data_IF_658934103125
#
_entry.id   IF_658934103125
#
_cell.length_a   1.000
_cell.length_b   1.000
_cell.length_c   1.000
_cell.angle_alpha   90.00
_cell.angle_beta   90.00
_cell.angle_gamma   90.00
#
_symmetry.space_group_name_H-M   'P 1'
#
loop_
_entity.id
_entity.type
_entity.pdbx_description
1 polymer ?
#
# COMPACT_ATOMS: atom_id res chain seq x y z
N UNK A 1 29.33 15.17 -27.55
CA UNK A 1 28.54 15.17 -28.87
C UNK A 1 26.93 15.62 -28.21
N UNK A 2 26.35 16.46 -29.46
CA UNK A 2 24.88 16.91 -29.15
C UNK A 2 24.51 15.77 -30.39
N UNK A 3 23.58 14.91 -29.53
CA UNK A 3 22.25 13.70 -30.29
C UNK A 3 21.33 14.21 -30.74
N UNK A 4 21.65 16.14 -31.56
CA UNK A 4 20.56 16.18 -32.19
C UNK A 4 20.16 15.48 -33.11
N UNK A 5 18.60 14.63 -33.01
CA UNK A 5 18.53 13.98 -34.15
C UNK A 5 18.11 12.29 -33.43
N UNK A 6 18.93 11.71 -32.78
CA UNK A 6 18.53 10.74 -32.09
C UNK A 6 17.27 10.48 -31.49
N UNK A 7 17.20 9.32 -31.35
CA UNK A 7 15.97 8.93 -30.97
C UNK A 7 15.69 9.06 -29.05
N UNK A 8 14.76 9.62 -28.75
CA UNK A 8 14.47 10.18 -27.66
C UNK A 8 14.48 8.86 -26.27
N UNK A 9 15.44 8.72 -25.84
CA UNK A 9 15.27 7.71 -24.54
C UNK A 9 14.85 8.58 -23.09
N UNK A 10 13.68 7.67 -22.82
CA UNK A 10 12.81 7.85 -21.29
C UNK A 10 13.58 6.85 -20.33
N UNK A 11 14.98 7.02 -19.71
CA UNK A 11 15.12 6.28 -18.40
C UNK A 11 14.47 6.51 -17.22
N UNK A 12 14.70 5.64 -16.64
CA UNK A 12 14.04 5.29 -15.18
C UNK A 12 15.07 4.09 -14.71
N UNK A 13 15.82 5.07 -13.92
CA UNK A 13 16.53 4.02 -12.45
C UNK A 13 16.05 3.66 -11.41
N UNK A 14 16.32 2.36 -11.28
CA UNK A 14 16.03 1.72 -9.62
C UNK A 14 17.38 1.11 -8.90
N UNK A 15 17.31 1.12 -7.93
CA UNK A 15 18.42 -0.05 -7.15
C UNK A 15 17.53 -0.66 -6.26
N UNK A 16 16.68 -0.47 -5.22
CA UNK A 16 15.83 -1.60 -4.51
C UNK A 16 14.41 -1.28 -4.75
N UNK A 17 13.80 0.15 -4.84
CA UNK A 17 12.87 0.30 -4.58
C UNK A 17 11.76 -0.17 -5.30
N UNK A 18 10.68 -0.15 -5.04
CA UNK A 18 9.51 -0.87 -5.57
C UNK A 18 8.92 0.64 -6.33
N UNK A 19 8.27 0.56 -7.66
CA UNK A 19 7.67 1.88 -8.98
C UNK A 19 6.73 2.62 -7.78
N UNK A 20 6.80 3.97 -7.95
CA UNK A 20 5.65 5.23 -7.67
C UNK A 20 4.41 5.09 -8.52
N UNK A 21 3.35 5.00 -7.93
CA UNK A 21 2.00 4.70 -8.36
C UNK A 21 1.49 5.96 -8.37
N UNK A 22 0.57 6.60 -9.45
CA UNK A 22 0.10 8.37 -9.44
C UNK A 22 -0.97 7.56 -9.16
N UNK A 23 -1.80 8.71 -8.88
CA UNK A 23 -3.51 8.99 -7.88
C UNK A 23 -4.10 8.29 -8.85
N UNK A 24 -4.13 8.36 -10.35
CA UNK A 24 -4.96 7.89 -10.94
C UNK A 24 -4.63 5.80 -11.37
N UNK A 25 -3.97 5.42 -10.36
CA UNK A 25 -3.48 3.93 -10.69
C UNK A 25 -2.66 3.49 -11.95
N UNK A 26 -1.90 4.36 -12.24
CA UNK A 26 -1.31 3.96 -13.04
C UNK A 26 0.41 4.23 -12.66
N UNK A 27 1.08 2.86 -12.63
CA UNK A 27 2.47 2.76 -12.21
C UNK A 27 3.57 3.72 -13.11
N UNK A 28 4.71 3.95 -12.61
CA UNK A 28 5.30 4.31 -13.05
C UNK A 28 5.89 3.97 -14.47
N UNK A 29 5.93 2.46 -14.76
CA UNK A 29 5.79 2.16 -15.74
C UNK A 29 5.07 2.11 -16.85
N UNK A 30 3.65 2.15 -16.68
CA UNK A 30 2.83 2.51 -17.47
C UNK A 30 2.52 3.73 -18.30
N UNK A 31 2.91 4.52 -17.13
CA UNK A 31 3.50 6.38 -17.64
C UNK A 31 4.48 6.86 -18.77
N UNK A 32 6.01 5.64 -18.80
CA UNK A 32 6.41 5.20 -19.68
C UNK A 32 6.05 5.35 -21.40
N UNK A 33 5.26 3.79 -21.28
CA UNK A 33 4.60 3.64 -21.97
C UNK A 33 4.01 4.38 -22.99
N UNK A 34 2.56 5.26 -21.83
CA UNK A 34 2.02 6.42 -22.96
C UNK A 34 2.91 7.68 -22.85
N UNK A 35 3.88 7.89 -22.60
CA UNK A 35 4.69 8.96 -22.64
C UNK A 35 5.50 8.29 -24.00
N UNK A 36 5.85 7.65 -24.23
CA UNK A 36 6.53 6.64 -25.86
C UNK A 36 5.70 6.48 -26.74
N UNK A 37 4.29 6.14 -26.65
CA UNK A 37 3.26 6.48 -27.11
C UNK A 37 3.21 7.41 -27.85
N UNK A 38 3.18 8.68 -26.54
CA UNK A 38 2.25 10.04 -27.25
C UNK A 38 3.51 10.44 -28.18
N UNK A 39 4.61 10.09 -27.60
CA UNK A 39 5.88 10.87 -28.75
C UNK A 39 5.95 10.31 -29.94
N UNK A 40 5.78 8.85 -30.37
CA UNK A 40 5.65 7.99 -31.23
C UNK A 40 4.63 9.06 -32.45
N UNK A 41 3.47 8.95 -32.03
CA UNK A 41 1.90 9.23 -32.07
C UNK A 41 2.87 10.88 -32.79
N UNK A 42 3.31 11.82 -32.26
CA UNK A 42 4.18 12.70 -33.04
C UNK A 42 5.13 12.39 -33.97
N UNK A 43 5.63 11.62 -34.58
CA UNK A 43 6.29 11.41 -35.38
C UNK A 43 7.81 11.25 -35.08
N UNK A 44 8.07 11.12 -33.43
CA UNK A 44 9.61 10.94 -32.94
C UNK A 44 9.79 9.72 -32.35
N UNK A 45 10.91 9.27 -32.72
CA UNK A 45 11.00 7.95 -31.86
C UNK A 45 11.33 8.23 -30.89
N UNK A 46 10.75 7.38 -29.98
CA UNK A 46 10.99 7.18 -28.48
C UNK A 46 11.32 5.63 -28.06
N UNK A 47 12.15 5.51 -26.68
CA UNK A 47 12.23 4.32 -26.14
C UNK A 47 12.09 4.63 -24.68
N UNK A 48 11.35 3.80 -23.81
CA UNK A 48 11.49 3.80 -22.56
C UNK A 48 12.59 2.78 -21.90
N UNK A 49 13.73 3.25 -21.36
CA UNK A 49 14.92 2.04 -20.95
C UNK A 49 14.61 2.33 -19.35
N UNK A 50 14.86 0.75 -18.60
CA UNK A 50 15.04 0.72 -17.17
C UNK A 50 16.65 0.28 -17.19
N UNK A 51 17.16 1.30 -16.71
CA UNK A 51 18.51 0.88 -15.83
C UNK A 51 18.35 0.11 -13.94
N UNK A 52 18.83 -0.69 -13.58
CA UNK A 52 18.75 -1.58 -12.42
C UNK A 52 20.11 -2.36 -12.28
N UNK A 53 19.92 -2.77 -10.96
CA UNK A 53 20.81 -3.81 -11.01
C UNK A 53 20.21 -5.37 -11.17
N UNK A 54 21.07 -6.47 -11.82
CA UNK A 54 20.80 -7.79 -12.54
C UNK A 54 19.68 -7.86 -12.20
N UNK A 55 20.17 -8.25 -10.14
CA UNK A 55 18.92 -8.60 -9.41
C UNK A 55 17.58 -8.23 -9.16
N UNK A 56 17.60 -6.77 -9.43
CA UNK A 56 16.31 -5.98 -9.67
C UNK A 56 15.55 -6.10 -10.56
N UNK A 57 16.26 -6.22 -11.67
CA UNK A 57 15.72 -6.48 -12.83
C UNK A 57 15.28 -8.39 -13.24
N UNK A 58 15.79 -9.29 -12.24
CA UNK A 58 15.07 -11.09 -12.71
C UNK A 58 13.81 -10.66 -11.57
N UNK A 59 13.80 -10.03 -10.73
CA UNK A 59 12.64 -9.58 -9.57
C UNK A 59 11.33 -9.01 -10.03
N UNK A 60 11.31 -8.17 -10.81
CA UNK A 60 10.73 -6.79 -11.38
C UNK A 60 9.45 -7.04 -12.42
N UNK A 61 8.79 -8.09 -11.72
CA UNK A 61 7.50 -8.27 -12.73
C UNK A 61 6.86 -7.07 -13.82
N UNK A 62 7.14 -5.80 -13.09
CA UNK A 62 6.30 -4.46 -14.46
C UNK A 62 7.67 -4.34 -15.42
N UNK A 63 9.15 -4.85 -15.38
CA UNK A 63 9.92 -4.04 -15.91
C UNK A 63 9.62 -4.55 -17.11
N UNK A 64 9.25 -5.65 -17.75
CA UNK A 64 8.39 -6.01 -19.08
C UNK A 64 8.16 -5.01 -19.47
N UNK A 65 7.61 -3.76 -19.06
CA UNK A 65 6.83 -2.66 -19.64
C UNK A 65 7.71 -1.74 -20.34
N UNK A 66 9.14 -1.95 -20.14
CA UNK A 66 9.98 -1.37 -20.58
C UNK A 66 10.31 -1.71 -22.10
N UNK A 67 10.69 -0.80 -22.99
CA UNK A 67 11.11 -1.34 -24.17
C UNK A 67 12.91 -1.78 -24.26
N UNK A 68 13.11 -1.65 -23.37
CA UNK A 68 14.61 -1.92 -23.07
C UNK A 68 15.18 -2.33 -21.44
N UNK A 69 15.74 -3.28 -20.93
CA UNK A 69 16.22 -3.00 -19.72
C UNK A 69 17.80 -3.55 -19.91
N UNK A 70 18.52 -2.98 -19.02
CA UNK A 70 20.35 -2.48 -18.87
C UNK A 70 20.31 -3.20 -17.51
N UNK A 71 20.86 -3.95 -17.28
CA UNK A 71 22.03 -3.69 -16.17
C UNK A 71 23.13 -3.03 -15.69
N UNK A 72 23.37 -2.63 -14.35
CA UNK A 72 24.30 -2.02 -14.13
C UNK A 72 25.55 -2.51 -14.78
N UNK A 73 25.57 -3.80 -14.21
CA UNK A 73 26.71 -4.42 -14.12
C UNK A 73 27.22 -4.18 -15.94
N UNK A 74 26.11 -4.56 -17.12
CA UNK A 74 26.36 -4.88 -18.23
C UNK A 74 27.49 -3.48 -19.03
N UNK A 75 27.54 -2.52 -18.02
CA UNK A 75 27.98 -0.62 -18.38
C UNK A 75 28.87 -0.44 -17.73
N UNK A 76 29.17 -0.99 -16.45
CA UNK A 76 29.99 -0.69 -15.18
C UNK A 76 31.55 -0.50 -15.89
N UNK A 77 31.83 -0.97 -16.83
CA UNK A 77 33.47 -1.08 -17.70
C UNK A 77 33.88 0.24 -18.34
N UNK A 78 32.18 0.82 -18.89
CA UNK A 78 32.57 2.12 -19.79
C UNK A 78 31.77 3.62 -19.02
N UNK A 79 31.87 3.24 -17.80
CA UNK A 79 31.57 4.37 -16.91
C UNK A 79 32.95 5.33 -16.16
N UNK A 80 32.68 6.48 -15.78
CA UNK A 80 34.13 7.26 -15.18
C UNK A 80 34.30 6.54 -13.80
N UNK A 81 35.68 6.49 -13.45
CA UNK A 81 35.82 6.04 -11.63
C UNK A 81 34.83 6.42 -10.74
N UNK A 82 34.34 7.59 -10.54
CA UNK A 82 33.28 8.15 -9.66
C UNK A 82 31.99 7.49 -9.48
N UNK A 83 31.68 7.32 -11.07
CA UNK A 83 30.20 6.79 -11.36
C UNK A 83 29.95 5.20 -11.03
N UNK A 84 31.41 4.43 -11.52
CA UNK A 84 31.72 3.39 -11.14
C UNK A 84 31.28 3.05 -9.49
N UNK A 85 32.02 3.69 -8.70
CA UNK A 85 32.31 3.22 -6.93
C UNK A 85 30.85 3.37 -7.15
N UNK A 86 29.80 4.53 -7.29
CA UNK A 86 27.97 4.86 -7.37
C UNK A 86 27.17 3.78 -7.67
N UNK A 87 27.71 2.76 -8.68
CA UNK A 87 26.95 1.90 -9.54
C UNK A 87 27.46 0.57 -8.64
N UNK A 88 28.65 -0.09 -8.07
CA UNK A 88 29.01 -0.81 -7.68
C UNK A 88 28.59 -0.90 -5.92
N UNK A 89 28.27 0.65 -5.33
CA UNK A 89 27.41 0.73 -4.34
C UNK A 89 26.06 0.04 -4.52
N UNK A 90 25.04 0.33 -5.34
CA UNK A 90 23.84 0.30 -5.83
C UNK A 90 24.04 -1.36 -6.07
N UNK A 91 24.61 -2.02 -6.83
CA UNK A 91 24.53 -3.47 -7.31
C UNK A 91 24.64 -4.27 -5.60
N UNK A 92 25.48 -3.84 -4.93
CA UNK A 92 25.64 -4.49 -3.55
C UNK A 92 24.14 -4.06 -2.41
N UNK A 93 23.91 -2.83 -2.71
CA UNK A 93 22.92 -2.66 -1.76
C UNK A 93 21.91 -3.63 -2.48
N UNK A 94 21.69 -3.97 -3.53
CA UNK A 94 20.35 -4.84 -4.08
C UNK A 94 20.78 -6.17 -4.19
N UNK A 95 21.91 -6.95 -3.82
CA UNK A 95 22.47 -7.92 -3.20
C UNK A 95 22.48 -7.77 -1.92
N UNK A 96 22.19 -6.92 -0.90
CA UNK A 96 22.11 -7.33 0.47
C UNK A 96 21.01 -8.19 0.85
N UNK A 97 20.34 -8.42 2.16
CA UNK A 97 18.95 -8.75 3.03
C UNK A 97 18.50 -6.95 3.25
N UNK A 98 17.09 -7.09 2.56
CA UNK A 98 16.87 -5.98 3.24
C UNK A 98 16.99 -6.11 4.44
N UNK A 99 18.11 -4.97 4.93
CA UNK A 99 17.73 -4.34 6.61
C UNK A 99 16.96 -3.83 6.96
N UNK A 100 15.60 -3.54 7.55
CA UNK A 100 14.66 -2.43 7.99
C UNK A 100 16.08 -1.38 8.51
N UNK A 101 15.93 -0.14 7.86
CA UNK A 101 17.03 1.17 8.94
C UNK A 101 15.73 1.01 9.71
N UNK A 102 16.15 1.15 11.25
CA UNK A 102 15.15 1.50 12.46
C UNK A 102 14.90 2.97 11.92
N UNK A 103 13.01 3.81 12.06
CA UNK A 103 12.88 5.33 12.01
C UNK A 103 12.38 5.41 13.61
N UNK A 104 13.14 6.20 14.24
CA UNK A 104 12.38 6.08 15.85
C UNK A 104 11.15 7.19 15.54
N UNK A 105 10.67 8.21 14.46
CA UNK A 105 9.11 8.63 14.30
C UNK A 105 8.39 7.42 13.82
N UNK A 106 8.53 6.43 13.31
CA UNK A 106 7.76 4.99 13.36
C UNK A 106 7.24 4.82 14.35
N UNK A 107 8.14 4.26 14.84
CA UNK A 107 7.61 3.59 16.22
C UNK A 107 7.40 4.20 16.90
N UNK A 108 7.58 5.32 17.40
CA UNK A 108 6.99 6.36 18.31
C UNK A 108 5.37 6.61 17.89
N UNK A 109 5.28 6.79 16.72
CA UNK A 109 3.77 7.11 15.98
C UNK A 109 3.00 6.03 16.54
N UNK A 110 3.31 4.77 15.92
CA UNK A 110 2.63 3.24 16.58
C UNK A 110 2.30 3.59 17.75
N UNK A 111 3.36 3.09 18.66
CA UNK A 111 3.55 3.45 20.22
C UNK A 111 2.65 4.05 21.10
N UNK A 112 2.39 5.13 20.31
CA UNK A 112 1.29 6.58 20.34
C UNK A 112 -0.07 6.00 19.62
N UNK A 113 -0.66 5.59 19.37
CA UNK A 113 -1.72 4.83 18.61
C UNK A 113 -1.49 3.72 19.85
N UNK A 114 -1.04 2.90 20.12
CA UNK A 114 -1.44 1.91 21.09
C UNK A 114 -1.74 2.24 22.14
N UNK A 115 -0.65 3.07 22.95
CA UNK A 115 -0.94 3.97 24.09
C UNK A 115 -2.41 4.38 24.34
N UNK A 116 -2.95 4.78 23.15
CA UNK A 116 -4.30 5.77 22.73
C UNK A 116 -5.38 4.77 22.97
N UNK A 117 -5.31 4.04 22.06
CA UNK A 117 -6.36 2.78 22.02
C UNK A 117 -6.45 2.20 23.41
N UNK A 118 -5.38 1.62 24.27
CA UNK A 118 -5.54 1.43 25.84
C UNK A 118 -6.34 2.54 26.74
N UNK A 119 -6.19 3.54 26.03
CA UNK A 119 -6.21 4.84 27.24
C UNK A 119 -7.51 4.69 27.02
N UNK A 120 -8.35 4.84 25.42
CA UNK A 120 -9.29 5.74 25.37
C UNK A 120 -10.53 4.37 24.13
N UNK A 121 -9.67 3.48 23.67
CA UNK A 121 -10.57 2.78 22.83
C UNK A 121 -10.59 1.35 23.62
N UNK A 122 -10.88 1.10 24.70
CA UNK A 122 -10.79 -0.83 25.27
C UNK A 122 -11.76 -1.69 24.85
N UNK A 123 -12.65 -1.66 23.79
CA UNK A 123 -13.03 -2.28 22.87
C UNK A 123 -12.30 -2.39 21.15
N UNK A 124 -11.40 -1.92 21.15
CA UNK A 124 -10.00 -1.90 19.90
C UNK A 124 -8.96 -2.64 20.46
N UNK A 125 -8.24 -3.55 19.72
CA UNK A 125 -7.76 -4.39 20.43
C UNK A 125 -5.83 -4.28 19.27
N UNK A 126 -5.04 -3.61 19.25
CA UNK A 126 -4.33 -3.49 18.12
C UNK A 126 -3.23 -4.60 18.13
N UNK A 127 -3.48 -5.37 16.95
CA UNK A 127 -1.98 -6.91 17.14
C UNK A 127 -0.71 -6.19 17.16
N UNK A 128 0.12 -7.03 18.14
CA UNK A 128 1.49 -7.04 18.17
C UNK A 128 2.25 -6.96 16.76
N UNK A 129 3.21 -6.19 16.55
CA UNK A 129 3.87 -5.86 15.36
C UNK A 129 4.50 -7.04 14.73
N UNK A 130 4.26 -7.86 14.01
CA UNK A 130 4.79 -9.24 13.08
C UNK A 130 6.00 -9.36 12.93
N UNK A 131 7.21 -8.22 13.07
CA UNK A 131 8.33 -8.54 12.98
C UNK A 131 8.70 -8.70 14.03
N UNK A 132 9.69 -10.23 14.47
CA UNK A 132 10.00 -10.76 15.93
C UNK A 132 11.40 -10.12 16.87
N UNK A 133 11.61 -8.89 15.72
CA UNK A 133 12.42 -8.41 16.67
C UNK A 133 12.25 -6.73 16.86
N UNK A 134 10.72 -6.55 17.19
CA UNK A 134 9.92 -4.72 17.46
C UNK A 134 10.05 -4.11 16.30
N UNK A 135 11.01 -4.54 15.59
CA UNK A 135 11.32 -2.83 14.54
C UNK A 135 10.06 -3.04 13.12
N UNK A 136 9.59 -2.07 12.94
CA UNK A 136 8.86 -2.01 11.47
C UNK A 136 9.13 -0.76 10.90
N UNK A 137 9.18 -1.58 9.60
CA UNK A 137 9.82 -1.36 8.75
C UNK A 137 9.49 0.48 8.40
N UNK A 138 9.96 1.39 7.73
CA UNK A 138 9.60 2.81 7.27
C UNK A 138 8.45 3.10 6.61
N UNK A 139 8.12 2.04 5.94
CA UNK A 139 6.95 2.21 4.55
C UNK A 139 5.84 1.49 5.65
N UNK A 140 5.67 1.09 6.88
CA UNK A 140 4.38 0.32 7.62
C UNK A 140 3.51 1.63 7.68
N UNK A 141 2.39 1.58 7.05
CA UNK A 141 1.29 2.55 7.10
C UNK A 141 0.05 2.30 7.62
N UNK A 142 0.08 1.02 8.13
CA UNK A 142 -1.07 0.18 8.11
C UNK A 142 -1.34 -0.68 10.01
N UNK A 143 -1.84 -0.18 10.32
CA UNK A 143 -2.34 -0.33 12.09
C UNK A 143 -2.98 -1.55 11.50
N UNK A 144 -2.79 -2.99 12.21
CA UNK A 144 -3.80 -4.26 12.10
C UNK A 144 -4.76 -4.54 13.48
N UNK A 145 -5.28 -4.79 13.66
CA UNK A 145 -6.21 -5.23 14.61
C UNK A 145 -6.35 -6.54 15.08
N UNK A 146 -6.63 -6.78 16.68
CA UNK A 146 -6.31 -8.43 16.52
C UNK A 146 -7.49 -8.57 16.63
N UNK A 147 -8.13 -9.27 15.61
CA UNK A 147 -9.74 -9.21 15.14
C UNK A 147 -10.41 -10.38 16.34
N UNK A 148 -9.94 -11.17 16.98
CA UNK A 148 -10.24 -12.00 18.25
C UNK A 148 -10.71 -11.62 18.73
N UNK A 149 -9.87 -10.52 19.11
CA UNK A 149 -9.96 -9.50 20.62
C UNK A 149 -10.93 -8.28 20.38
N UNK A 150 -11.26 -8.02 19.10
CA UNK A 150 -12.06 -6.79 18.72
C UNK A 150 -13.64 -6.85 17.96
N UNK A 151 -13.55 -7.81 17.14
CA UNK A 151 -14.74 -8.74 16.40
C UNK A 151 -15.41 -9.53 17.04
N UNK A 152 -16.68 -9.93 17.04
CA UNK A 152 -17.38 -11.11 17.25
C UNK A 152 -17.28 -12.01 16.05
N UNK A 153 -17.01 -13.24 16.17
CA UNK A 153 -16.81 -13.99 14.89
C UNK A 153 -18.30 -14.76 15.51
N UNK A 154 -19.23 -14.09 14.12
CA UNK A 154 -20.10 -14.32 13.46
C UNK A 154 -20.16 -16.03 12.91
N UNK A 155 -21.02 -16.69 13.14
CA UNK A 155 -21.62 -17.90 12.52
C UNK A 155 -21.55 -18.08 11.37
N UNK A 156 -20.95 -19.24 10.36
CA UNK A 156 -21.37 -18.87 9.00
C UNK A 156 -20.78 -17.98 8.09
N UNK A 157 -20.33 -16.46 8.78
CA UNK A 157 -19.77 -15.47 8.17
C UNK A 157 -18.16 -15.72 8.10
N UNK A 158 -17.62 -15.86 6.74
CA UNK A 158 -16.06 -15.32 6.96
C UNK A 158 -14.95 -14.80 7.80
N UNK A 159 -14.32 -15.50 8.38
CA UNK A 159 -13.32 -14.71 9.27
C UNK A 159 -12.83 -13.50 8.66
N UNK A 160 -13.10 -12.71 9.32
CA UNK A 160 -12.55 -11.08 8.64
C UNK A 160 -11.45 -10.76 9.42
N UNK A 161 -11.15 -9.88 8.40
CA UNK A 161 -9.75 -8.71 8.91
C UNK A 161 -9.74 -7.54 9.19
N UNK A 162 -9.60 -6.85 10.01
CA UNK A 162 -9.50 -5.42 10.42
C UNK A 162 -8.60 -4.60 10.38
N UNK A 163 -8.06 -3.09 10.22
CA UNK A 163 -6.77 -2.49 9.21
C UNK A 163 -7.26 -1.40 9.47
N UNK A 164 -6.81 -0.29 10.11
CA UNK A 164 -6.15 1.01 10.40
C UNK A 164 -5.75 1.39 8.73
N UNK A 165 -5.52 1.68 7.65
CA UNK A 165 -4.78 2.61 6.67
C UNK A 165 -4.31 3.96 6.69
N UNK A 166 -3.23 4.41 7.50
CA UNK A 166 -3.07 5.51 7.65
C UNK A 166 -2.72 6.69 6.60
N UNK A 167 -1.96 5.93 5.38
CA UNK A 167 -2.23 6.37 4.04
C UNK A 167 -1.52 5.40 3.19
N UNK A 168 -1.72 5.79 1.89
CA UNK A 168 -1.15 4.33 1.02
C UNK A 168 -1.61 5.37 -0.26
N UNK A 169 -0.40 5.71 -1.62
CA UNK A 169 -0.12 6.51 -2.58
C UNK A 169 -1.50 5.71 -3.41
N UNK A 170 -1.43 4.05 -3.57
CA UNK A 170 -2.44 3.81 -3.86
C UNK A 170 -3.89 3.42 -3.57
N UNK A 171 -4.55 4.03 -2.36
CA UNK A 171 -5.36 4.51 -1.83
C UNK A 171 -6.30 5.86 -2.02
N UNK A 172 -7.40 5.68 -2.40
CA UNK A 172 -7.95 6.36 -2.98
C UNK A 172 -8.15 7.53 -1.44
N UNK A 173 -7.98 6.92 0.04
CA UNK A 173 -8.18 7.85 1.28
C UNK A 173 -7.85 6.99 2.26
N UNK A 174 -7.12 7.32 3.18
CA UNK A 174 -6.88 6.77 4.25
C UNK A 174 -8.33 6.50 4.87
N UNK A 175 -8.09 5.17 5.62
CA UNK A 175 -9.57 4.48 6.06
C UNK A 175 -9.38 3.34 6.65
N UNK A 176 -10.07 2.94 7.63
CA UNK A 176 -10.19 1.98 8.32
C UNK A 176 -11.58 0.84 7.55
N UNK A 177 -10.88 -0.74 7.60
CA UNK A 177 -11.76 -1.36 6.68
C UNK A 177 -11.86 -2.76 7.76
N UNK A 178 -12.98 -3.41 7.51
CA UNK A 178 -13.22 -4.86 7.50
C UNK A 178 -13.12 -5.19 6.59
N UNK A 179 -12.63 -6.58 6.38
CA UNK A 179 -12.60 -7.63 5.01
C UNK A 179 -12.78 -8.88 4.88
N UNK A 180 -13.81 -8.96 3.82
CA UNK A 180 -13.97 -10.66 3.83
C UNK A 180 -13.23 -10.99 2.69
N UNK A 181 -11.91 -11.94 2.75
CA UNK A 181 -11.35 -12.39 1.71
C UNK A 181 -11.77 -13.08 0.73
N UNK A 182 -11.76 -13.02 -0.26
CA UNK A 182 -12.22 -13.67 -1.46
C UNK A 182 -13.99 -13.60 -1.93
N UNK A 183 -14.23 -12.01 -1.48
CA UNK A 183 -15.60 -11.62 -1.53
C UNK A 183 -15.71 -10.25 -2.29
N UNK A 184 -14.33 -10.49 -3.18
CA UNK A 184 -15.17 -8.88 -4.00
C UNK A 184 -15.58 -8.56 -4.99
N UNK A 185 -16.43 -10.15 -5.48
CA UNK A 185 -17.46 -10.08 -6.44
C UNK A 185 -18.70 -8.94 -6.07
N UNK A 186 -18.89 -9.34 -5.08
CA UNK A 186 -20.22 -9.11 -3.97
C UNK A 186 -20.43 -7.17 -3.85
N UNK A 187 -19.47 -6.86 -3.79
CA UNK A 187 -19.49 -5.30 -3.82
C UNK A 187 -20.00 -4.74 -5.20
N UNK A 188 -20.57 -5.98 -5.93
CA UNK A 188 -21.40 -4.95 -7.67
C UNK A 188 -23.12 -5.52 -7.30
N UNK A 189 -23.27 -6.35 -6.25
CA UNK A 189 -24.41 -7.19 -6.40
C UNK A 189 -25.08 -6.55 -4.85
N UNK A 190 -24.04 -6.21 -4.11
CA UNK A 190 -24.43 -6.29 -2.30
C UNK A 190 -25.00 -4.10 -2.30
N UNK A 191 -26.09 -4.23 -1.92
CA UNK A 191 -26.52 -2.54 -1.52
C UNK A 191 -26.28 -2.26 0.13
N UNK A 192 -25.49 -1.11 0.29
CA UNK A 192 -25.18 -1.06 1.55
C UNK A 192 -26.33 -0.91 2.64
N UNK A 193 -26.73 -1.91 3.61
CA UNK A 193 -27.81 -1.16 4.09
C UNK A 193 -27.81 -0.06 4.82
N UNK A 194 -28.94 0.43 5.34
CA UNK A 194 -29.03 2.33 5.47
C UNK A 194 -28.58 2.28 7.18
N UNK A 195 -28.06 1.62 7.88
CA UNK A 195 -27.44 1.17 9.13
C UNK A 195 -26.37 1.22 8.80
N UNK A 196 -25.62 0.70 7.99
CA UNK A 196 -24.26 0.91 7.91
C UNK A 196 -23.68 2.26 6.68
N UNK A 197 -24.59 2.67 6.46
CA UNK A 197 -24.46 3.99 5.39
C UNK A 197 -24.47 4.98 6.60
N UNK A 198 -25.25 5.10 7.84
CA UNK A 198 -25.40 6.05 8.76
C UNK A 198 -24.13 6.11 10.16
N UNK A 199 -23.67 5.23 9.65
CA UNK A 199 -22.15 4.93 10.26
C UNK A 199 -20.76 5.72 9.80
N UNK A 200 -21.34 5.96 8.47
CA UNK A 200 -20.31 6.67 7.50
C UNK A 200 -19.96 5.85 6.79
N UNK A 201 -20.20 4.54 6.53
CA UNK A 201 -19.52 2.97 6.12
C UNK A 201 -19.62 2.52 4.86
N UNK A 202 -19.30 2.45 3.63
CA UNK A 202 -19.14 2.10 2.36
C UNK A 202 -18.83 0.59 1.99
N UNK A 203 -19.13 -0.10 1.12
CA UNK A 203 -18.72 -1.28 0.31
C UNK A 203 -17.56 -0.69 -0.54
N UNK A 204 -16.53 -1.57 -0.80
CA UNK A 204 -15.97 -1.18 -1.94
C UNK A 204 -14.69 -2.40 -1.77
N UNK A 205 -14.37 -2.57 -3.30
CA UNK A 205 -13.12 -3.89 -3.39
C UNK A 205 -12.20 -2.93 -2.78
N UNK A 206 -11.72 -3.79 -1.69
CA UNK A 206 -10.24 -4.11 -1.28
C UNK A 206 -8.83 -5.16 -1.95
N UNK A 207 -8.93 -5.38 -3.22
CA UNK A 207 -7.91 -6.25 -3.74
C UNK A 207 -9.34 -7.43 -3.70
N UNK A 208 -9.02 -8.52 -3.60
CA UNK A 208 -9.39 -10.01 -3.55
C UNK A 208 -10.50 -10.08 -2.68
N UNK A 209 -10.56 -8.97 -1.86
CA UNK A 209 -11.87 -8.89 -0.54
C UNK A 209 -12.91 -7.96 -0.74
N UNK A 210 -14.17 -8.11 -0.01
CA UNK A 210 -15.10 -7.15 0.36
C UNK A 210 -14.91 -6.28 1.37
N UNK A 211 -14.72 -4.87 1.09
CA UNK A 211 -14.00 -4.28 2.24
C UNK A 211 -15.43 -3.32 2.52
N UNK A 212 -15.41 -3.57 3.51
CA UNK A 212 -16.61 -2.31 4.91
C UNK A 212 -15.58 -1.23 4.99
N UNK A 213 -16.46 -0.10 4.97
CA UNK A 213 -15.02 1.11 4.78
C UNK A 213 -15.37 2.50 5.50
N UNK A 214 -14.73 3.01 6.12
CA UNK A 214 -14.61 4.02 6.80
C UNK A 214 -13.71 4.85 6.63
N UNK A 215 -14.26 6.05 5.70
CA UNK A 215 -12.59 7.06 5.36
C UNK A 215 -12.16 7.59 6.70
N UNK A 216 -11.25 8.06 6.80
CA UNK A 216 -10.43 8.38 8.36
C UNK A 216 -9.86 9.46 7.46
N UNK A 217 -9.17 10.60 8.71
CA UNK A 217 -7.92 11.49 7.84
C UNK A 217 -6.82 10.79 7.92
N UNK A 218 -5.77 11.57 6.55
CA UNK A 218 -4.37 11.38 6.17
C UNK A 218 -3.84 10.92 7.58
N UNK A 219 -3.28 10.12 7.76
CA UNK A 219 -2.19 10.12 8.83
C UNK A 219 -0.90 9.94 8.34
N UNK A 220 0.13 10.42 8.84
CA UNK A 220 1.77 10.58 8.67
C UNK A 220 2.59 10.01 9.02
N UNK A 221 2.88 8.42 9.07
CA UNK A 221 3.67 7.56 10.15
C UNK A 221 4.55 8.32 10.16
N UNK A 222 5.25 9.06 9.57
CA UNK A 222 6.58 9.95 9.94
C UNK A 222 6.74 11.43 10.45
N UNK A 223 5.67 11.88 10.75
CA UNK A 223 5.47 12.71 11.59
C UNK A 223 5.19 12.69 13.18
N UNK A 224 5.64 13.10 14.43
CA UNK A 224 5.18 12.90 15.85
C UNK A 224 3.91 12.57 15.96
N UNK A 225 4.09 11.61 16.62
CA UNK A 225 2.58 11.63 17.38
C UNK A 225 1.26 12.71 17.60
N UNK A 226 2.02 13.33 18.52
CA UNK A 226 1.79 14.50 19.39
C UNK A 226 0.84 15.48 18.19
N UNK A 227 1.86 15.62 17.25
CA UNK A 227 1.03 16.48 15.82
C UNK A 227 -0.09 16.51 15.53
N UNK A 228 -0.88 14.86 15.52
CA UNK A 228 -1.51 14.46 15.15
C UNK A 228 -2.51 13.43 15.72
N UNK A 229 -2.43 13.81 16.86
CA UNK A 229 -3.66 12.94 18.11
C UNK A 229 -4.80 13.21 17.91
N UNK A 230 -5.51 14.14 17.12
CA UNK A 230 -6.85 14.49 17.24
C UNK A 230 -7.49 13.59 15.88
N UNK A 231 -6.06 13.81 14.46
CA UNK A 231 -6.80 12.79 13.29
C UNK A 231 -6.66 11.37 13.62
N UNK A 232 -5.51 10.86 14.39
CA UNK A 232 -6.09 9.43 15.12
C UNK A 232 -7.00 9.09 16.01
N UNK A 233 -7.73 10.11 16.84
CA UNK A 233 -8.62 9.92 17.88
C UNK A 233 -10.13 9.50 16.84
N UNK A 234 -9.84 10.72 16.14
CA UNK A 234 -11.29 10.30 14.71
C UNK A 234 -11.03 9.30 14.10
N UNK A 235 -10.12 8.54 13.34
CA UNK A 235 -9.56 7.91 13.23
C UNK A 235 -10.45 5.83 13.58
N UNK A 236 -9.61 6.18 15.21
CA UNK A 236 -9.90 5.36 16.00
C UNK A 236 -11.83 5.16 16.44
N UNK A 237 -12.11 6.43 16.66
CA UNK A 237 -13.68 6.64 16.80
C UNK A 237 -14.32 5.83 15.54
N UNK A 238 -13.95 5.69 13.96
CA UNK A 238 -14.54 5.27 12.91
C UNK A 238 -13.89 4.17 13.42
N UNK A 239 -12.68 3.35 13.62
CA UNK A 239 -12.42 1.93 13.52
C UNK A 239 -13.55 1.42 15.00
N UNK A 240 -13.85 2.41 15.75
CA UNK A 240 -15.02 1.83 16.98
C UNK A 240 -16.27 1.53 16.45
N UNK A 241 -17.06 2.87 15.84
CA UNK A 241 -18.07 2.42 14.85
C UNK A 241 -18.48 1.55 14.17
N UNK A 242 -17.05 1.11 13.34
CA UNK A 242 -17.25 -0.28 12.27
C UNK A 242 -16.93 -1.15 12.85
N UNK A 243 -16.77 -1.75 14.05
CA UNK A 243 -16.63 -2.37 14.83
C UNK A 243 -18.00 -2.66 15.69
N UNK A 244 -18.64 -1.41 16.13
CA UNK A 244 -20.02 -1.73 16.78
C UNK A 244 -20.95 -2.39 15.77
N UNK A 245 -21.21 -1.53 14.89
CA UNK A 245 -21.88 -2.02 13.37
C UNK A 245 -21.59 -3.60 13.00
N UNK A 246 -20.36 -3.97 13.01
CA UNK A 246 -20.45 -5.50 12.50
C UNK A 246 -20.68 -6.98 13.38
N UNK A 247 -20.21 -6.04 15.13
CA UNK A 247 -20.67 -6.59 16.56
C UNK A 247 -22.74 -7.07 16.32
N UNK A 248 -23.01 -5.87 15.63
CA UNK A 248 -24.06 -6.21 15.61
C UNK A 248 -25.46 -6.96 15.10
N UNK A 249 -24.64 -6.55 13.67
CA UNK A 249 -25.16 -6.78 12.32
C UNK A 249 -25.07 -8.64 11.87
N UNK A 250 -24.69 -9.50 12.62
CA UNK A 250 -24.41 -10.83 12.15
C UNK A 250 -25.63 -11.90 10.70
N UNK A 251 -26.58 -11.10 11.52
CA UNK A 251 -27.91 -11.43 10.22
C UNK A 251 -27.35 -11.17 9.31
N UNK A 252 -27.30 -9.70 9.26
CA UNK A 252 -27.00 -9.15 8.20
C UNK A 252 -25.46 -9.90 7.20
N UNK A 253 -24.80 -10.47 7.73
CA UNK A 253 -23.24 -10.87 7.23
C UNK A 253 -23.27 -12.12 6.96
N UNK A 254 -24.44 -13.11 7.79
CA UNK A 254 -24.88 -14.38 6.82
C UNK A 254 -25.83 -14.06 5.48
N UNK A 255 -26.21 -13.00 5.39
CA UNK A 255 -27.38 -13.00 4.54
C UNK A 255 -26.36 -12.56 3.16
N UNK A 256 -25.55 -11.85 2.96
CA UNK A 256 -24.50 -11.58 1.97
C UNK A 256 -24.07 -12.90 1.89
N UNK A 257 -23.05 -13.78 2.63
CA UNK A 257 -22.94 -15.14 2.64
C UNK A 257 -23.66 -15.88 2.26
N UNK A 258 -24.50 -16.00 2.26
CA UNK A 258 -25.58 -16.88 1.62
C UNK A 258 -25.79 -16.76 0.06
N UNK A 259 -26.21 -15.56 -0.41
CA UNK A 259 -26.16 -14.84 -1.62
C UNK A 259 -24.98 -15.23 -2.36
N UNK A 260 -23.94 -15.79 -1.77
CA UNK A 260 -22.16 -16.34 -2.65
C UNK A 260 -22.91 -17.66 -3.33
N UNK A 261 -24.17 -18.12 -3.49
CA UNK A 261 -24.05 -19.65 -3.67
C UNK A 261 -25.16 -19.81 -4.77
N UNK A 262 -25.23 -18.33 -5.98
CA UNK A 262 -26.22 -18.63 -6.86
C UNK A 262 -25.30 -17.57 -7.80
#
# INVERSE_FOLDING_TARGET
MDFRGGPLLLIENKIDAAYSITRDGHGQPQRYQRSVAAYRGSGREAYSVLLAPARYLASSRSGKMFDVRIAYEDFLEHVGSDDRVLLESAIRQAEAPYEPMPNAGAIDFFAGIRQLIVDRFPDLAMKHNPNADGVRPDASRTVYFDVPRTLVQHAEVARPRMSLQCWDSSARSASVKIMLTGRAAMVDSLVAPQNLVDTGAYLRRAGHSLGIVIDTPRLETQRAFVDQVDDVAEALEAALRLQRWWNENGNQLKRWEADKTE
#
